data_IF_038796541550
#
_entry.id   IF_038796541550
#
_cell.length_a   1.000
_cell.length_b   1.000
_cell.length_c   1.000
_cell.angle_alpha   90.00
_cell.angle_beta   90.00
_cell.angle_gamma   90.00
#
_symmetry.space_group_name_H-M   'P 1'
#
loop_
_entity.id
_entity.type
_entity.pdbx_description
1 polymer ?
#
# COMPACT_ATOMS: atom_id res chain seq x y z
N UNK A 1 25.69 -16.50 1.76
CA UNK A 1 24.90 -15.74 0.93
C UNK A 1 24.38 -16.84 0.26
N UNK A 2 22.83 -16.83 0.25
CA UNK A 2 21.70 -17.71 -0.25
C UNK A 2 21.48 -17.34 -1.74
N UNK A 3 20.90 -17.77 -2.86
CA UNK A 3 20.65 -16.85 -3.77
C UNK A 3 19.48 -15.77 -3.78
N UNK A 4 18.37 -16.24 -2.68
CA UNK A 4 17.53 -15.20 -2.36
C UNK A 4 18.24 -14.35 -1.09
N UNK A 5 18.73 -14.22 -0.88
CA UNK A 5 19.23 -12.70 -0.15
C UNK A 5 19.33 -11.79 -1.02
N UNK A 6 19.33 -11.79 -2.16
CA UNK A 6 19.18 -10.42 -3.45
C UNK A 6 17.47 -9.69 -3.24
N UNK A 7 16.83 -10.95 -2.47
CA UNK A 7 15.23 -10.12 -2.16
C UNK A 7 15.11 -10.05 -1.10
N UNK A 8 14.27 -8.39 -1.03
CA UNK A 8 14.16 -7.69 -0.24
C UNK A 8 12.62 -8.01 0.53
N UNK A 9 12.52 -8.63 1.71
CA UNK A 9 10.76 -8.67 2.39
C UNK A 9 10.15 -9.87 1.57
N UNK A 10 8.99 -9.66 1.44
CA UNK A 10 8.49 -11.23 1.11
C UNK A 10 8.82 -12.58 1.22
N UNK A 11 9.16 -12.43 2.54
CA UNK A 11 9.22 -13.57 3.25
C UNK A 11 8.51 -14.73 2.80
N UNK A 12 7.18 -14.23 3.21
CA UNK A 12 6.07 -15.53 2.99
C UNK A 12 6.32 -16.31 1.32
N UNK A 13 6.79 -15.28 0.73
CA UNK A 13 6.93 -16.05 -0.87
C UNK A 13 8.21 -16.46 -0.82
N UNK A 14 9.33 -15.72 -0.54
CA UNK A 14 10.60 -16.52 -0.37
C UNK A 14 10.67 -18.01 -0.20
N UNK A 15 9.99 -18.34 1.15
CA UNK A 15 9.90 -19.65 2.14
C UNK A 15 8.99 -20.67 1.33
N UNK A 16 7.92 -20.30 0.26
CA UNK A 16 7.57 -21.37 -0.46
C UNK A 16 8.01 -21.41 -1.62
N UNK A 17 8.83 -20.18 -2.31
CA UNK A 17 9.95 -20.26 -3.76
C UNK A 17 11.17 -21.26 -2.94
N UNK A 18 11.80 -21.47 -1.66
CA UNK A 18 12.52 -22.07 -1.27
C UNK A 18 12.05 -23.38 -1.34
N UNK A 19 10.87 -23.86 -0.99
CA UNK A 19 10.59 -24.94 -0.41
C UNK A 19 9.97 -26.10 -2.02
N UNK A 20 9.49 -25.32 -2.75
CA UNK A 20 9.52 -25.35 -4.02
C UNK A 20 11.02 -25.73 -4.66
N UNK A 21 12.14 -25.11 -4.34
CA UNK A 21 12.97 -25.32 -5.14
C UNK A 21 14.06 -26.80 -4.54
N UNK A 22 13.87 -26.92 -2.93
CA UNK A 22 14.36 -28.11 -2.35
C UNK A 22 13.75 -29.32 -2.69
N UNK A 23 12.10 -29.60 -3.29
CA UNK A 23 12.20 -30.42 -4.13
C UNK A 23 12.50 -30.83 -5.26
N UNK A 24 13.32 -29.81 -6.19
CA UNK A 24 13.85 -30.12 -7.60
C UNK A 24 15.44 -30.49 -7.01
N UNK A 25 15.96 -29.44 -5.57
CA UNK A 25 16.90 -30.21 -5.31
C UNK A 25 17.54 -31.37 -5.07
N UNK A 26 16.44 -31.99 -4.36
CA UNK A 26 16.30 -33.39 -3.65
C UNK A 26 14.77 -34.30 -3.66
N UNK A 27 14.36 -34.53 -4.77
CA UNK A 27 12.81 -35.51 -4.42
C UNK A 27 12.61 -35.90 -3.71
N UNK A 28 14.00 -36.99 -3.53
CA UNK A 28 13.84 -38.35 -2.34
C UNK A 28 12.99 -38.30 -1.08
N UNK A 29 13.66 -37.33 -0.20
CA UNK A 29 12.31 -36.93 1.12
C UNK A 29 10.73 -36.90 0.71
N UNK A 30 10.36 -36.15 -0.63
CA UNK A 30 9.19 -35.52 -0.85
C UNK A 30 8.25 -37.02 -1.61
N UNK A 31 9.33 -37.65 -2.47
CA UNK A 31 8.51 -39.07 -3.00
C UNK A 31 7.90 -40.08 -2.06
N UNK A 32 8.95 -39.92 -1.37
CA UNK A 32 9.08 -41.08 0.18
C UNK A 32 7.26 -40.98 0.83
N UNK A 33 7.03 -39.52 0.80
CA UNK A 33 5.93 -39.47 1.60
C UNK A 33 4.67 -39.32 0.49
N UNK A 34 4.83 -39.50 -0.93
CA UNK A 34 3.71 -39.97 -1.62
C UNK A 34 3.66 -37.91 -2.47
N UNK A 35 4.83 -37.67 -2.21
CA UNK A 35 4.53 -35.90 -2.95
C UNK A 35 5.28 -36.33 -4.17
N UNK A 36 4.74 -35.40 -5.74
CA UNK A 36 5.32 -35.41 -6.68
C UNK A 36 5.81 -34.15 -7.03
N UNK A 37 6.99 -34.22 -7.90
CA UNK A 37 7.47 -33.15 -8.12
C UNK A 37 6.70 -32.12 -9.28
N UNK A 38 5.91 -30.64 -8.51
CA UNK A 38 5.07 -30.24 -9.80
C UNK A 38 5.99 -29.63 -11.06
N UNK A 39 4.86 -29.84 -12.21
CA UNK A 39 5.30 -29.81 -13.49
C UNK A 39 5.89 -28.26 -13.99
N UNK A 40 5.62 -27.13 -12.90
CA UNK A 40 5.34 -25.84 -13.65
C UNK A 40 5.44 -25.11 -12.20
N UNK A 41 5.96 -23.94 -11.93
CA UNK A 41 5.93 -22.49 -11.51
C UNK A 41 5.34 -21.62 -11.95
N UNK A 42 4.20 -20.69 -12.19
CA UNK A 42 4.27 -19.21 -12.55
C UNK A 42 4.09 -18.17 -11.45
N UNK A 43 5.14 -17.24 -11.63
CA UNK A 43 5.08 -16.14 -10.48
C UNK A 43 4.22 -15.25 -11.40
N UNK A 44 3.34 -14.89 -10.90
CA UNK A 44 2.04 -13.70 -11.44
C UNK A 44 2.19 -12.77 -10.74
N UNK A 45 1.85 -11.41 -10.81
CA UNK A 45 1.65 -9.85 -10.07
C UNK A 45 2.01 -9.03 -11.02
N UNK A 46 1.55 -7.59 -11.17
CA UNK A 46 1.91 -6.50 -11.84
C UNK A 46 3.34 -6.11 -11.69
N UNK A 47 3.80 -5.17 -12.95
CA UNK A 47 4.86 -5.06 -13.00
C UNK A 47 6.16 -4.43 -11.98
N UNK A 48 7.00 -4.57 -11.92
CA UNK A 48 8.05 -4.18 -10.93
C UNK A 48 8.29 -4.55 -9.56
N UNK A 49 7.54 -5.79 -9.01
CA UNK A 49 7.42 -6.26 -8.15
C UNK A 49 8.80 -7.15 -7.69
N UNK A 50 9.67 -7.49 -8.89
CA UNK A 50 11.13 -8.11 -8.74
C UNK A 50 10.66 -9.87 -9.44
N UNK A 51 9.48 -10.20 -9.73
CA UNK A 51 9.39 -11.32 -10.37
C UNK A 51 10.59 -12.21 -11.18
N UNK A 52 11.22 -11.11 -11.81
CA UNK A 52 12.06 -12.15 -12.84
C UNK A 52 13.75 -12.02 -11.81
N UNK A 53 13.42 -11.31 -10.61
CA UNK A 53 14.46 -11.49 -9.61
C UNK A 53 14.66 -12.39 -9.07
N UNK A 54 12.89 -13.01 -8.88
CA UNK A 54 12.79 -14.13 -7.83
C UNK A 54 12.70 -15.54 -8.63
N UNK A 55 12.63 -15.33 -10.02
CA UNK A 55 12.62 -16.22 -10.72
C UNK A 55 14.26 -16.49 -11.23
N UNK A 56 14.90 -15.92 -11.01
CA UNK A 56 16.83 -16.16 -11.13
C UNK A 56 16.71 -16.16 -9.95
N UNK A 57 16.56 -16.01 -8.61
CA UNK A 57 16.97 -16.61 -7.23
C UNK A 57 16.37 -17.93 -7.35
N UNK A 58 15.28 -18.67 -7.96
CA UNK A 58 14.91 -20.06 -7.78
C UNK A 58 15.75 -20.71 -8.96
N UNK A 59 16.12 -20.32 -9.64
CA UNK A 59 16.76 -20.99 -10.80
C UNK A 59 17.93 -21.37 -10.10
N UNK A 60 18.39 -20.32 -9.53
CA UNK A 60 20.15 -20.39 -8.65
C UNK A 60 20.26 -21.00 -7.74
N UNK A 61 18.98 -21.37 -6.74
CA UNK A 61 18.86 -22.40 -6.06
C UNK A 61 18.18 -23.67 -6.26
N UNK A 62 17.86 -23.61 -7.23
CA UNK A 62 17.44 -25.21 -7.49
C UNK A 62 19.06 -25.84 -8.32
N UNK A 63 19.92 -25.04 -8.39
CA UNK A 63 21.12 -25.76 -9.02
C UNK A 63 20.82 -26.34 -10.72
N UNK A 64 20.05 -26.41 -10.80
CA UNK A 64 19.87 -27.23 -12.20
C UNK A 64 19.97 -26.22 -13.34
N UNK A 65 20.19 -26.99 -15.01
CA UNK A 65 20.83 -25.78 -16.27
C UNK A 65 19.41 -25.25 -16.48
N UNK A 66 19.61 -24.25 -17.09
CA UNK A 66 18.20 -23.36 -17.10
C UNK A 66 18.45 -22.57 -18.92
N UNK A 67 17.23 -23.20 -19.53
CA UNK A 67 17.21 -22.37 -20.66
C UNK A 67 16.07 -21.14 -20.22
N UNK A 68 16.56 -20.35 -20.50
CA UNK A 68 15.60 -18.68 -20.35
C UNK A 68 14.97 -18.69 -22.04
N UNK A 69 13.89 -18.28 -22.10
CA UNK A 69 12.83 -17.68 -23.35
C UNK A 69 12.17 -16.46 -22.79
N UNK A 70 12.21 -16.01 -23.71
CA UNK A 70 11.80 -14.19 -24.01
C UNK A 70 11.22 -14.24 -25.56
N UNK A 71 9.87 -13.42 -25.33
CA UNK A 71 9.90 -13.27 -26.83
C UNK A 71 10.79 -11.99 -27.26
N UNK A 72 11.50 -12.30 -28.22
CA UNK A 72 11.85 -11.22 -29.35
C UNK A 72 11.91 -10.79 -30.23
N UNK A 73 11.75 -11.74 -31.19
CA UNK A 73 11.10 -11.86 -32.70
C UNK A 73 9.19 -11.93 -32.66
N UNK A 74 8.75 -11.47 -33.81
CA UNK A 74 7.51 -11.73 -33.96
C UNK A 74 7.40 -12.34 -35.21
N UNK A 75 6.05 -13.41 -35.10
CA UNK A 75 5.67 -14.43 -36.11
C UNK A 75 6.03 -15.46 -36.29
N UNK A 76 5.73 -16.52 -36.76
CA UNK A 76 6.49 -18.10 -37.08
C UNK A 76 7.76 -18.23 -36.39
N UNK A 77 8.72 -17.49 -36.27
CA UNK A 77 9.82 -17.86 -36.22
C UNK A 77 10.11 -17.77 -34.95
N UNK A 78 8.93 -17.47 -33.55
CA UNK A 78 9.04 -17.78 -32.29
C UNK A 78 8.48 -18.80 -31.54
N UNK A 79 7.85 -19.80 -32.78
CA UNK A 79 7.08 -20.82 -32.71
C UNK A 79 8.47 -21.65 -32.31
N UNK A 80 9.09 -21.68 -33.66
CA UNK A 80 10.32 -22.11 -33.29
C UNK A 80 11.17 -22.34 -32.26
N UNK A 81 11.31 -21.45 -31.83
CA UNK A 81 12.17 -20.84 -30.73
C UNK A 81 11.61 -21.61 -29.50
N UNK A 82 10.39 -21.57 -29.34
CA UNK A 82 9.60 -21.87 -28.19
C UNK A 82 10.06 -23.41 -27.82
N UNK A 83 9.66 -24.34 -29.43
CA UNK A 83 10.14 -25.87 -29.52
C UNK A 83 11.63 -25.93 -29.64
N UNK A 84 12.33 -25.42 -29.87
CA UNK A 84 14.24 -25.55 -29.52
C UNK A 84 14.16 -25.31 -28.03
N UNK A 85 13.86 -23.75 -27.02
CA UNK A 85 13.86 -24.28 -26.10
C UNK A 85 14.09 -25.47 -25.34
N UNK A 86 12.42 -26.08 -25.66
CA UNK A 86 12.12 -27.43 -25.21
C UNK A 86 13.11 -28.30 -25.09
N UNK A 87 13.69 -28.87 -26.39
CA UNK A 87 14.14 -29.39 -27.32
C UNK A 87 15.43 -29.23 -26.41
N UNK A 88 16.26 -28.36 -26.11
CA UNK A 88 17.23 -27.93 -25.43
C UNK A 88 17.40 -28.27 -23.84
N UNK A 89 16.47 -27.61 -23.51
CA UNK A 89 15.85 -28.15 -21.32
C UNK A 89 16.16 -29.46 -21.68
N UNK A 90 14.99 -30.22 -22.54
CA UNK A 90 14.93 -32.15 -22.42
C UNK A 90 16.50 -32.47 -22.21
N UNK A 91 17.53 -32.06 -23.17
CA UNK A 91 18.90 -32.75 -23.70
C UNK A 91 20.04 -32.41 -22.22
N UNK A 92 18.97 -31.36 -21.49
CA UNK A 92 20.24 -31.28 -20.34
C UNK A 92 19.44 -32.03 -19.13
N UNK A 93 18.00 -32.43 -18.90
CA UNK A 93 17.31 -33.09 -17.50
C UNK A 93 18.11 -33.62 -16.70
N UNK A 94 18.30 -33.59 -15.49
CA UNK A 94 16.91 -32.61 -14.70
C UNK A 94 17.20 -31.16 -14.99
N UNK A 95 16.10 -30.24 -15.38
CA UNK A 95 16.72 -28.90 -16.24
C UNK A 95 15.79 -28.42 -16.26
N UNK A 96 15.77 -26.54 -15.89
CA UNK A 96 14.15 -25.71 -15.66
C UNK A 96 14.40 -24.78 -17.19
N UNK A 97 12.77 -24.95 -17.32
CA UNK A 97 12.89 -23.96 -18.83
C UNK A 97 12.07 -22.55 -18.72
N UNK A 98 12.55 -21.47 -18.45
CA UNK A 98 12.15 -19.91 -18.06
C UNK A 98 11.56 -19.73 -18.86
N UNK A 99 10.47 -19.33 -18.49
CA UNK A 99 9.32 -18.58 -19.77
C UNK A 99 9.29 -17.13 -19.17
N UNK A 100 9.98 -16.18 -19.95
CA UNK A 100 9.89 -15.04 -18.69
C UNK A 100 9.08 -13.80 -19.70
N UNK A 101 7.97 -13.27 -18.55
CA UNK A 101 7.29 -11.87 -19.93
C UNK A 101 6.17 -13.23 -20.18
N UNK A 102 5.84 -14.03 -19.87
CA UNK A 102 4.69 -15.44 -20.74
C UNK A 102 3.57 -14.52 -21.38
N UNK A 103 2.84 -13.39 -20.86
CA UNK A 103 2.14 -12.38 -20.92
C UNK A 103 2.24 -11.62 -22.28
N UNK A 104 3.53 -11.76 -22.73
CA UNK A 104 4.06 -11.43 -24.05
C UNK A 104 4.18 -12.63 -25.06
N UNK A 105 3.91 -13.63 -24.83
CA UNK A 105 4.12 -14.38 -25.88
C UNK A 105 2.73 -14.43 -26.58
N UNK A 106 1.89 -13.80 -26.40
CA UNK A 106 0.76 -13.70 -27.17
C UNK A 106 0.84 -11.80 -28.01
N UNK A 107 -0.28 -11.61 -28.42
CA UNK A 107 -0.38 -10.61 -28.81
C UNK A 107 -0.92 -9.34 -28.05
N UNK A 108 -1.15 -9.52 -26.89
CA UNK A 108 -2.08 -9.08 -26.11
C UNK A 108 -2.94 -8.96 -26.27
N UNK A 109 -3.99 -9.77 -27.35
CA UNK A 109 -5.73 -8.82 -27.35
C UNK A 109 -6.42 -10.39 -26.78
N UNK A 110 -7.43 -9.27 -25.91
CA UNK A 110 -7.93 -9.63 -24.83
C UNK A 110 -9.01 -10.81 -24.60
N UNK A 111 -9.34 -11.21 -26.18
CA UNK A 111 -9.91 -12.47 -26.51
C UNK A 111 -9.42 -13.70 -27.32
N UNK A 112 -8.31 -13.66 -27.55
CA UNK A 112 -7.66 -14.75 -27.84
C UNK A 112 -7.03 -15.80 -27.02
N UNK A 113 -7.75 -16.62 -26.05
CA UNK A 113 -7.22 -17.85 -25.24
C UNK A 113 -6.67 -18.81 -25.96
N UNK A 114 -6.16 -18.80 -27.76
CA UNK A 114 -5.56 -20.03 -28.61
C UNK A 114 -4.69 -18.82 -29.49
N UNK A 115 -3.92 -18.29 -29.09
CA UNK A 115 -3.15 -18.03 -29.76
C UNK A 115 -2.04 -18.96 -30.31
N UNK A 116 -0.93 -19.13 -31.06
CA UNK A 116 -0.40 -20.23 -31.63
C UNK A 116 0.98 -20.50 -30.84
N UNK A 117 1.49 -19.37 -30.12
CA UNK A 117 2.86 -19.28 -29.14
C UNK A 117 1.96 -20.11 -28.06
N UNK A 118 0.57 -19.83 -27.13
CA UNK A 118 0.09 -20.29 -26.18
C UNK A 118 0.05 -21.91 -26.36
N UNK A 119 -0.56 -22.25 -27.39
CA UNK A 119 -0.83 -23.61 -27.58
C UNK A 119 0.71 -24.24 -28.00
N UNK A 120 1.29 -23.43 -28.64
CA UNK A 120 2.99 -24.54 -28.38
C UNK A 120 3.51 -24.42 -27.28
N UNK A 121 3.59 -23.29 -26.26
CA UNK A 121 3.94 -24.21 -24.98
C UNK A 121 3.36 -24.84 -24.29
N UNK A 122 1.71 -24.59 -24.22
CA UNK A 122 1.04 -25.97 -23.66
C UNK A 122 1.12 -27.10 -24.42
N UNK A 123 1.53 -27.36 -25.68
CA UNK A 123 1.87 -28.68 -26.13
C UNK A 123 3.24 -29.52 -25.47
N UNK A 124 3.95 -28.36 -25.51
CA UNK A 124 5.23 -28.49 -24.93
C UNK A 124 5.49 -29.22 -23.66
N UNK A 125 4.85 -28.18 -22.76
CA UNK A 125 4.62 -28.59 -21.85
C UNK A 125 4.00 -30.49 -21.48
N UNK A 126 3.17 -30.04 -21.80
CA UNK A 126 2.69 -31.90 -21.79
C UNK A 126 3.30 -32.72 -22.70
N UNK A 127 4.03 -32.22 -23.37
CA UNK A 127 4.96 -33.46 -24.27
C UNK A 127 6.16 -33.92 -23.27
N UNK A 128 6.94 -32.67 -22.58
CA UNK A 128 7.90 -33.39 -21.80
C UNK A 128 7.56 -32.76 -20.30
N UNK A 129 6.14 -33.12 -19.96
CA UNK A 129 5.40 -33.82 -18.50
C UNK A 129 6.84 -35.12 -18.20
N UNK A 130 6.81 -34.91 -17.02
CA UNK A 130 8.06 -36.45 -16.47
C UNK A 130 9.39 -36.85 -17.00
N UNK A 131 9.86 -35.74 -17.84
CA UNK A 131 10.70 -35.81 -18.70
C UNK A 131 11.83 -35.23 -17.99
N UNK A 132 12.10 -34.76 -16.41
CA UNK A 132 12.87 -33.92 -15.81
C UNK A 132 12.76 -32.60 -16.11
N UNK A 133 11.81 -32.00 -16.77
CA UNK A 133 12.03 -30.73 -17.48
C UNK A 133 11.09 -29.61 -16.48
N UNK A 134 11.65 -28.71 -15.64
CA UNK A 134 10.44 -28.17 -14.74
C UNK A 134 10.03 -26.52 -15.21
N UNK A 135 9.02 -26.11 -15.61
CA UNK A 135 8.58 -24.68 -16.37
C UNK A 135 8.19 -23.94 -15.39
N UNK A 136 9.33 -22.96 -15.32
CA UNK A 136 9.05 -21.41 -14.64
C UNK A 136 9.04 -20.69 -15.84
N UNK A 137 7.42 -19.43 -15.00
CA UNK A 137 7.46 -18.86 -15.80
C UNK A 137 6.80 -17.90 -14.77
N UNK A 138 7.09 -16.25 -15.83
CA UNK A 138 6.23 -14.85 -14.95
C UNK A 138 5.28 -14.09 -15.86
N UNK A 139 4.50 -13.56 -14.90
CA UNK A 139 3.71 -12.73 -16.03
C UNK A 139 2.93 -11.65 -15.03
N UNK A 140 3.22 -10.47 -15.81
CA UNK A 140 2.24 -9.41 -15.28
C UNK A 140 0.38 -9.72 -14.98
N UNK A 141 -0.18 -10.16 -16.15
CA UNK A 141 -1.59 -10.21 -15.93
C UNK A 141 -1.98 -11.78 -16.02
N UNK A 142 -2.11 -12.67 -15.06
CA UNK A 142 -2.22 -14.05 -15.72
C UNK A 142 -3.70 -13.57 -15.99
N UNK A 143 -4.91 -13.17 -15.27
CA UNK A 143 -5.99 -13.21 -15.53
C UNK A 143 -6.72 -12.87 -16.89
N UNK A 144 -5.92 -11.77 -17.39
CA UNK A 144 -6.28 -11.40 -18.89
C UNK A 144 -5.05 -11.72 -20.31
N UNK A 145 -4.09 -12.02 -19.41
CA UNK A 145 -2.63 -12.94 -20.60
C UNK A 145 -2.94 -13.85 -20.87
N UNK A 146 -2.85 -14.89 -19.42
CA UNK A 146 -2.47 -15.90 -19.56
C UNK A 146 -3.85 -16.82 -20.06
N UNK A 147 -3.72 -18.11 -20.73
CA UNK A 147 -4.74 -18.49 -21.51
C UNK A 147 -5.14 -19.64 -19.82
N UNK A 148 -6.14 -20.19 -19.59
CA UNK A 148 -6.40 -20.82 -18.14
C UNK A 148 -6.02 -22.16 -18.24
N UNK A 149 -6.16 -22.72 -19.63
CA UNK A 149 -5.88 -24.02 -19.80
C UNK A 149 -4.02 -23.77 -18.73
N UNK A 150 -3.51 -23.13 -19.21
CA UNK A 150 -2.19 -23.25 -18.76
C UNK A 150 -1.93 -23.08 -17.10
N UNK A 151 -2.73 -22.50 -16.34
CA UNK A 151 -2.96 -22.53 -15.26
C UNK A 151 -3.46 -23.38 -14.27
N UNK A 152 -3.98 -24.74 -15.04
CA UNK A 152 -5.04 -25.79 -14.71
C UNK A 152 -4.22 -26.71 -14.51
N UNK A 153 -3.67 -27.50 -12.90
CA UNK A 153 -3.23 -29.00 -12.45
C UNK A 153 -3.06 -29.84 -13.95
N UNK A 154 -1.29 -30.06 -13.82
CA UNK A 154 -0.60 -30.91 -14.87
C UNK A 154 -0.13 -29.55 -15.58
N UNK A 155 -0.06 -28.51 -15.13
CA UNK A 155 1.12 -28.30 -16.13
C UNK A 155 1.77 -26.68 -15.59
N UNK A 156 0.93 -25.84 -14.78
CA UNK A 156 1.34 -24.75 -13.93
C UNK A 156 0.84 -25.04 -12.66
N UNK A 157 1.16 -26.27 -12.09
CA UNK A 157 1.25 -26.56 -10.46
C UNK A 157 0.97 -25.82 -9.39
N UNK A 158 1.86 -25.01 -9.37
CA UNK A 158 1.87 -23.68 -8.26
C UNK A 158 1.58 -22.71 -9.44
N UNK A 159 1.06 -21.53 -8.90
CA UNK A 159 1.00 -19.86 -9.48
C UNK A 159 0.69 -19.35 -7.41
N UNK A 160 2.15 -18.42 -7.64
CA UNK A 160 2.71 -17.63 -7.02
C UNK A 160 2.06 -16.49 -7.39
N UNK A 161 0.82 -15.67 -6.49
CA UNK A 161 0.80 -13.79 -6.74
C UNK A 161 1.61 -13.15 -5.56
N UNK A 162 2.26 -12.28 -6.84
CA UNK A 162 2.92 -11.11 -5.74
C UNK A 162 1.98 -9.75 -6.50
N UNK A 163 1.77 -9.21 -4.71
CA UNK A 163 1.16 -8.17 -4.17
C UNK A 163 1.91 -7.21 -4.37
N UNK A 164 1.58 -5.92 -4.27
CA UNK A 164 2.47 -4.83 -3.80
C UNK A 164 2.70 -4.93 -2.28
N UNK A 165 4.27 -4.66 -2.26
CA UNK A 165 5.24 -4.76 -1.02
C UNK A 165 4.02 -4.10 0.09
N UNK A 166 3.87 -5.34 1.18
CA UNK A 166 3.47 -4.61 2.52
C UNK A 166 4.29 -3.28 2.84
N UNK A 167 3.67 -2.97 3.93
CA UNK A 167 4.66 -1.65 4.44
C UNK A 167 5.87 -2.04 4.89
N UNK A 168 6.08 -3.13 5.96
CA UNK A 168 7.32 -3.41 6.67
C UNK A 168 8.14 -3.89 5.48
N UNK A 169 7.87 -4.67 4.09
CA UNK A 169 8.44 -5.11 2.84
C UNK A 169 9.77 -3.89 2.20
N UNK A 170 7.66 -2.76 1.73
CA UNK A 170 8.24 -1.37 1.41
C UNK A 170 9.08 -0.50 2.23
N UNK A 171 9.44 -0.48 3.76
CA UNK A 171 10.12 0.15 4.46
C UNK A 171 11.87 -0.35 4.04
N UNK A 172 11.68 -1.86 4.04
CA UNK A 172 12.80 -2.00 4.04
C UNK A 172 13.40 -2.30 2.33
N UNK A 173 12.72 -2.46 1.65
CA UNK A 173 13.33 -1.94 0.29
C UNK A 173 13.47 -0.58 -0.09
N UNK A 174 12.49 0.24 0.17
CA UNK A 174 13.22 2.11 0.76
C UNK A 174 14.54 2.13 1.59
N UNK A 175 14.76 1.26 2.26
CA UNK A 175 15.93 1.50 3.03
C UNK A 175 17.42 0.75 2.30
N UNK A 176 16.87 -0.29 1.41
CA UNK A 176 17.98 -0.41 0.83
C UNK A 176 18.53 0.59 -0.44
N UNK A 177 17.54 0.69 -0.87
CA UNK A 177 17.94 2.07 -2.37
C UNK A 177 17.90 3.22 -1.74
N UNK A 178 17.51 3.64 -0.81
CA UNK A 178 18.25 4.79 -0.44
C UNK A 178 19.93 4.81 -0.04
N UNK A 179 20.09 3.67 0.90
CA UNK A 179 21.98 2.78 1.10
C UNK A 179 22.52 3.03 -0.98
N UNK A 180 21.65 2.33 -1.29
CA UNK A 180 22.29 2.31 -2.86
C UNK A 180 22.57 3.55 -3.31
N UNK A 181 22.01 4.32 -3.46
CA UNK A 181 21.84 6.07 -4.19
C UNK A 181 23.07 6.63 -3.20
N UNK A 182 23.53 5.95 -1.79
CA UNK A 182 24.28 7.25 -1.27
C UNK A 182 24.03 8.19 -0.40
N UNK A 183 22.76 7.67 -0.65
CA UNK A 183 21.29 8.72 0.34
C UNK A 183 21.61 8.84 1.66
N UNK A 184 21.89 10.57 2.29
CA UNK A 184 22.02 9.84 3.76
C UNK A 184 20.85 9.09 5.11
N UNK A 185 21.48 8.50 5.88
CA UNK A 185 20.71 7.51 6.49
C UNK A 185 19.96 9.01 7.72
N UNK A 186 19.98 9.94 7.16
CA UNK A 186 19.39 10.74 8.06
C UNK A 186 17.61 10.56 7.36
N UNK A 187 17.34 10.20 6.28
CA UNK A 187 16.08 9.90 5.53
C UNK A 187 15.28 9.07 6.02
N UNK A 188 14.60 8.96 7.00
CA UNK A 188 13.56 7.75 7.22
C UNK A 188 13.10 7.39 5.69
N UNK A 189 13.31 5.77 5.77
CA UNK A 189 12.55 4.92 5.09
C UNK A 189 10.80 4.93 4.96
N UNK A 190 10.25 5.60 6.12
CA UNK A 190 9.20 5.43 6.32
C UNK A 190 8.07 6.62 5.41
N UNK A 191 8.99 7.70 5.22
CA UNK A 191 8.38 8.73 4.04
C UNK A 191 8.35 8.17 2.66
N UNK A 192 9.30 7.19 2.11
CA UNK A 192 8.45 6.64 1.09
C UNK A 192 7.42 5.34 1.50
N UNK A 193 7.88 4.50 2.12
CA UNK A 193 7.25 3.58 2.39
C UNK A 193 5.66 3.38 2.62
N UNK A 194 5.28 4.76 2.93
CA UNK A 194 3.54 5.37 3.05
C UNK A 194 2.81 5.16 2.01
N UNK A 195 4.05 5.71 0.85
CA UNK A 195 2.88 5.32 -0.70
C UNK A 195 3.12 3.78 -1.15
N UNK A 196 1.80 3.58 -1.55
CA UNK A 196 1.25 2.15 -1.85
C UNK A 196 1.98 2.08 -3.61
N UNK A 197 3.47 1.68 -3.27
CA UNK A 197 4.24 1.38 -4.78
C UNK A 197 4.70 0.28 -4.69
N UNK A 198 5.07 -0.02 -5.87
CA UNK A 198 5.38 -1.40 -6.65
C UNK A 198 7.74 -1.27 -5.99
N UNK A 199 7.95 -2.40 -6.10
CA UNK A 199 9.69 -2.24 -5.91
C UNK A 199 10.49 -1.21 -7.04
N UNK A 200 9.93 -1.12 -7.96
CA UNK A 200 10.74 -0.69 -8.92
C UNK A 200 10.21 0.84 -8.59
N UNK A 201 9.00 0.95 -8.40
CA UNK A 201 8.41 2.61 -8.12
C UNK A 201 9.21 3.28 -6.74
N UNK A 202 9.80 1.84 -6.19
CA UNK A 202 10.45 2.82 -4.48
C UNK A 202 11.66 3.47 -5.55
N UNK A 203 12.25 2.20 -6.12
CA UNK A 203 13.56 2.42 -6.18
C UNK A 203 13.54 4.10 -7.30
N UNK A 204 12.54 4.12 -7.88
CA UNK A 204 12.34 5.33 -8.83
C UNK A 204 12.39 6.64 -8.56
N UNK A 205 11.28 6.36 -7.19
CA UNK A 205 10.84 7.40 -6.42
C UNK A 205 12.16 8.10 -5.90
N UNK A 206 13.48 6.68 -4.85
CA UNK A 206 14.30 7.83 -4.29
C UNK A 206 15.47 7.81 -4.93
N UNK A 207 15.52 7.32 -6.33
CA UNK A 207 16.54 8.06 -8.00
C UNK A 207 16.29 9.30 -8.29
N UNK A 208 14.36 9.59 -8.10
CA UNK A 208 14.05 10.54 -8.42
C UNK A 208 14.58 11.87 -7.74
N UNK A 209 14.44 11.59 -6.54
CA UNK A 209 14.62 12.53 -5.30
C UNK A 209 15.97 12.87 -5.62
N UNK A 210 17.18 12.08 -5.94
CA UNK A 210 18.16 12.37 -5.76
C UNK A 210 18.60 13.44 -7.47
N UNK A 211 17.86 13.04 -8.20
CA UNK A 211 18.14 13.87 -9.51
C UNK A 211 17.36 15.46 -9.21
N UNK A 212 16.38 15.35 -8.46
CA UNK A 212 15.81 16.73 -7.96
C UNK A 212 16.68 17.46 -7.05
N UNK A 213 17.17 17.11 -6.28
CA UNK A 213 18.02 17.64 -5.29
C UNK A 213 19.08 18.04 -6.27
N UNK A 214 20.16 17.52 -6.83
CA UNK A 214 20.82 17.61 -8.07
C UNK A 214 20.52 19.00 -9.03
N UNK A 215 19.64 19.14 -9.42
CA UNK A 215 18.78 19.91 -10.51
C UNK A 215 18.58 21.08 -9.52
N UNK A 216 18.49 21.35 -8.67
CA UNK A 216 18.13 22.21 -8.00
C UNK A 216 19.78 22.80 -7.34
N UNK A 217 20.83 22.33 -7.23
CA UNK A 217 22.16 22.68 -7.02
C UNK A 217 22.37 22.22 -4.88
N UNK A 218 21.28 21.50 -4.69
CA UNK A 218 21.98 20.78 -3.61
C UNK A 218 22.87 19.92 -3.32
N UNK A 219 23.74 19.69 -2.37
CA UNK A 219 24.64 18.84 -2.19
C UNK A 219 24.44 17.32 -1.21
N UNK A 220 23.17 17.34 -0.91
CA UNK A 220 22.56 16.48 -0.08
C UNK A 220 21.05 16.44 -0.73
N UNK A 221 20.77 15.19 -0.61
CA UNK A 221 18.84 14.91 -0.57
C UNK A 221 18.20 15.05 0.39
N UNK A 222 17.61 15.98 0.52
CA UNK A 222 16.66 15.92 1.82
C UNK A 222 15.21 15.20 1.90
N UNK A 223 14.57 15.19 3.35
CA UNK A 223 12.95 14.87 3.32
C UNK A 223 12.81 15.12 2.39
N UNK A 224 12.34 16.47 2.08
CA UNK A 224 11.45 17.39 0.97
C UNK A 224 11.77 17.19 -0.75
N UNK A 225 12.65 16.50 -0.68
CA UNK A 225 13.16 15.89 -1.86
C UNK A 225 12.19 14.79 -2.38
N UNK A 226 12.56 13.69 -1.14
CA UNK A 226 11.67 12.51 -1.09
C UNK A 226 10.23 12.64 -1.20
N UNK A 227 9.62 13.38 -0.04
CA UNK A 227 8.07 13.74 0.00
C UNK A 227 7.51 14.63 -1.34
N UNK A 228 8.18 15.08 -2.07
CA UNK A 228 8.07 15.69 -2.98
C UNK A 228 7.72 15.07 -4.10
N UNK A 229 8.64 14.07 -4.57
CA UNK A 229 8.54 13.32 -5.94
C UNK A 229 7.56 11.87 -5.51
N UNK A 230 7.59 11.75 -4.16
CA UNK A 230 6.40 10.65 -3.74
C UNK A 230 4.91 11.18 -4.15
N UNK A 231 4.70 12.26 -3.52
CA UNK A 231 3.20 13.10 -3.59
C UNK A 231 3.08 13.12 -5.02
N UNK A 232 4.20 13.98 -5.84
CA UNK A 232 4.00 13.94 -7.13
C UNK A 232 3.58 13.55 -8.12
N UNK A 233 4.11 12.16 -7.72
CA UNK A 233 3.96 10.95 -8.61
C UNK A 233 2.12 10.11 -8.30
N UNK A 234 1.82 10.21 -7.27
CA UNK A 234 0.42 9.69 -6.23
C UNK A 234 -0.76 10.63 -6.92
N UNK A 235 -0.66 12.12 -6.92
CA UNK A 235 -1.18 13.11 -7.31
C UNK A 235 -1.26 13.45 -8.90
N UNK A 236 -0.01 13.00 -9.64
CA UNK A 236 -0.32 13.43 -10.34
C UNK A 236 -0.04 14.49 -11.16
N UNK A 237 0.52 15.07 -10.52
CA UNK A 237 0.53 16.94 -10.51
C UNK A 237 1.61 17.31 -9.53
N UNK A 238 2.86 18.57 -10.08
CA UNK A 238 3.51 18.79 -9.40
C UNK A 238 2.94 19.82 -7.97
N UNK A 239 4.06 19.05 -6.92
CA UNK A 239 3.98 19.83 -5.73
C UNK A 239 4.59 21.44 -5.54
N UNK A 240 3.99 21.88 -4.72
CA UNK A 240 4.15 23.65 -4.44
C UNK A 240 3.95 23.77 -2.58
N UNK A 241 5.07 24.01 -2.38
CA UNK A 241 5.23 25.04 -0.89
C UNK A 241 3.98 25.99 -0.71
N UNK A 242 3.49 26.48 -0.44
CA UNK A 242 2.33 27.74 -0.50
C UNK A 242 3.90 28.76 -0.14
N UNK A 243 3.66 29.92 -0.55
CA UNK A 243 4.50 31.32 -0.71
C UNK A 243 3.49 32.45 0.51
N UNK A 244 2.04 31.99 0.45
CA UNK A 244 0.90 33.05 1.00
C UNK A 244 0.96 33.21 2.49
N UNK A 245 0.62 33.81 2.96
CA UNK A 245 0.16 33.75 4.63
C UNK A 245 -0.86 33.06 4.93
N UNK A 246 -1.14 32.60 5.84
CA UNK A 246 -1.94 31.94 6.62
C UNK A 246 -3.00 32.62 6.60
N UNK A 247 -4.52 32.77 6.37
CA UNK A 247 -5.15 33.91 6.88
C UNK A 247 -6.57 32.95 7.24
N UNK A 248 -6.31 33.02 8.79
CA UNK A 248 -7.54 32.46 9.66
C UNK A 248 -9.22 33.14 9.65
N UNK A 249 -9.43 34.31 9.07
CA UNK A 249 -10.08 34.89 8.90
C UNK A 249 -11.00 34.75 7.73
N UNK A 250 -10.25 34.61 6.13
CA UNK A 250 -10.49 34.78 4.82
C UNK A 250 -10.78 33.03 5.35
N UNK A 251 -10.23 32.42 6.00
CA UNK A 251 -10.45 30.84 5.55
C UNK A 251 -11.96 30.57 6.41
N UNK A 252 -12.36 30.96 7.04
CA UNK A 252 -13.57 31.05 8.22
C UNK A 252 -14.94 32.02 7.36
N UNK A 253 -14.65 33.06 5.64
CA UNK A 253 -15.57 33.58 5.16
C UNK A 253 -16.34 32.56 4.09
N UNK A 254 -14.92 31.95 3.99
CA UNK A 254 -15.90 30.91 2.63
C UNK A 254 -16.38 29.94 3.08
N UNK A 255 -16.80 28.97 2.37
CA UNK A 255 -16.99 27.22 2.90
C UNK A 255 -16.95 26.28 2.45
N UNK A 256 -15.42 26.90 1.47
CA UNK A 256 -14.83 25.96 0.36
C UNK A 256 -14.05 25.03 0.71
N UNK A 257 -13.93 23.53 0.64
CA UNK A 257 -12.68 22.84 1.34
C UNK A 257 -11.02 23.34 0.90
N UNK A 258 -11.22 23.49 -0.75
CA UNK A 258 -10.27 23.85 -1.71
C UNK A 258 -9.57 24.66 -0.40
N UNK A 259 -9.83 25.62 0.37
CA UNK A 259 -9.29 27.03 1.44
C UNK A 259 -7.87 25.82 2.06
N UNK A 260 -7.03 26.85 1.58
CA UNK A 260 -5.72 26.16 2.24
C UNK A 260 -5.67 26.24 3.52
N UNK A 261 -5.94 26.99 4.09
CA UNK A 261 -5.85 27.00 6.09
C UNK A 261 -6.89 26.53 6.22
N UNK A 262 -8.35 26.57 5.54
CA UNK A 262 -9.03 25.33 6.35
C UNK A 262 -8.29 23.64 6.18
N UNK A 263 -7.62 23.39 5.11
CA UNK A 263 -7.31 21.81 4.64
C UNK A 263 -5.87 21.77 5.51
N UNK A 264 -5.52 22.73 6.09
CA UNK A 264 -4.57 22.72 7.06
C UNK A 264 -5.17 22.54 8.65
N UNK A 265 -5.84 22.89 9.04
CA UNK A 265 -6.80 22.83 10.34
C UNK A 265 -7.13 21.12 10.26
N UNK A 266 -7.98 20.95 9.31
CA UNK A 266 -8.69 19.54 8.53
C UNK A 266 -7.38 18.39 8.76
N UNK A 267 -6.40 18.37 7.95
CA UNK A 267 -4.80 17.23 8.14
C UNK A 267 -4.68 17.34 9.55
N UNK A 268 -4.56 18.24 9.77
CA UNK A 268 -3.56 18.50 11.67
C UNK A 268 -4.54 17.84 12.70
N UNK A 269 -5.91 17.75 12.19
CA UNK A 269 -7.07 17.46 13.23
C UNK A 269 -6.65 15.91 13.29
N UNK A 270 -7.08 15.25 11.66
CA UNK A 270 -6.28 13.34 11.98
C UNK A 270 -4.98 13.39 12.44
N UNK A 271 -3.62 14.22 12.34
CA UNK A 271 -2.51 13.47 12.79
C UNK A 271 -2.72 13.87 14.12
N UNK A 272 -2.98 15.12 14.88
CA UNK A 272 -3.16 15.03 16.37
C UNK A 272 -3.91 14.08 17.01
N UNK A 273 -5.18 13.90 16.47
CA UNK A 273 -6.03 13.38 17.04
C UNK A 273 -5.50 11.54 17.00
N UNK A 274 -4.94 11.01 16.16
CA UNK A 274 -3.59 9.89 15.75
C UNK A 274 -3.11 9.59 16.67
N UNK A 275 -2.12 10.52 16.78
CA UNK A 275 -1.23 10.54 17.99
C UNK A 275 -1.82 10.30 19.34
N UNK A 276 -2.70 11.15 19.98
CA UNK A 276 -3.61 10.92 20.88
C UNK A 276 -3.90 9.80 20.87
N UNK A 277 -4.86 8.67 20.13
CA UNK A 277 -5.67 7.59 20.45
C UNK A 277 -4.94 6.38 20.20
N UNK A 278 -3.53 6.69 19.43
CA UNK A 278 -2.63 5.78 19.13
C UNK A 278 -1.07 5.97 18.54
N UNK A 279 -0.64 6.32 20.18
CA UNK A 279 0.92 6.82 20.00
C UNK A 279 1.91 6.15 19.45
N UNK A 280 2.63 6.56 18.86
CA UNK A 280 3.56 5.73 18.33
C UNK A 280 3.48 5.42 16.89
N UNK A 281 2.23 5.30 16.13
CA UNK A 281 2.13 5.32 14.51
C UNK A 281 3.08 6.13 13.64
N UNK A 282 2.89 6.02 13.01
CA UNK A 282 3.81 6.88 11.36
C UNK A 282 2.81 7.52 10.43
N UNK A 283 2.12 8.53 10.65
CA UNK A 283 1.85 9.75 10.74
C UNK A 283 2.41 10.70 9.22
N UNK A 284 1.96 11.28 8.66
CA UNK A 284 2.31 11.79 7.44
C UNK A 284 1.30 12.87 7.34
N UNK A 285 0.70 14.35 6.94
CA UNK A 285 0.10 15.12 6.89
C UNK A 285 1.08 15.86 5.74
N UNK A 286 0.26 16.12 4.35
CA UNK A 286 0.69 16.78 3.42
C UNK A 286 -0.65 17.51 3.05
N UNK A 287 0.15 18.60 2.35
CA UNK A 287 -0.93 20.19 1.96
C UNK A 287 -0.44 19.85 0.40
N UNK A 288 -1.13 19.89 -0.35
CA UNK A 288 -0.98 20.09 -1.81
C UNK A 288 -0.72 21.91 -2.11
N UNK A 289 -0.31 21.76 -3.45
CA UNK A 289 -0.02 22.96 -3.78
C UNK A 289 -1.76 23.59 -4.31
N UNK A 290 -1.41 24.94 -5.12
CA UNK A 290 -2.74 25.63 -5.63
C UNK A 290 -2.40 24.64 -7.35
N UNK A 291 -3.66 24.09 -7.70
CA UNK A 291 -3.74 23.43 -8.96
C UNK A 291 -4.24 21.93 -8.65
N UNK A 292 -3.66 21.37 -7.52
CA UNK A 292 -3.96 19.87 -7.33
C UNK A 292 -5.46 19.30 -7.64
N UNK A 293 -5.40 17.87 -8.69
CA UNK A 293 -6.85 17.91 -9.04
C UNK A 293 -8.01 16.81 -8.01
N UNK A 294 -6.73 16.61 -6.75
CA UNK A 294 -7.92 15.92 -5.80
C UNK A 294 -7.58 16.97 -4.12
N UNK A 295 -8.58 17.30 -4.08
CA UNK A 295 -8.03 17.84 -2.52
C UNK A 295 -7.60 19.22 -2.03
N UNK A 296 -7.28 19.70 -1.63
CA UNK A 296 -5.82 20.44 -1.20
C UNK A 296 -5.01 20.06 -0.05
N UNK A 297 -5.00 18.24 0.19
CA UNK A 297 -4.28 17.89 1.22
C UNK A 297 -4.46 16.27 1.56
N UNK A 298 -3.61 16.05 2.25
CA UNK A 298 -3.83 14.25 2.68
C UNK A 298 -3.22 14.31 3.68
N UNK A 299 -3.70 13.17 4.44
CA UNK A 299 -3.18 12.64 5.88
C UNK A 299 -2.91 11.01 5.96
N UNK A 300 -1.94 10.85 5.88
CA UNK A 300 -1.70 8.88 6.05
C UNK A 300 -1.13 8.57 7.47
N UNK A 301 -2.05 7.66 8.11
CA UNK A 301 -1.82 6.38 8.84
C UNK A 301 -0.90 5.29 8.77
N UNK A 302 0.02 4.88 9.48
CA UNK A 302 0.58 3.90 9.49
C UNK A 302 0.78 3.18 10.95
N UNK A 303 0.43 2.27 11.41
CA UNK A 303 0.58 1.76 12.64
C UNK A 303 1.32 0.64 12.85
N UNK A 304 2.62 0.42 13.26
CA UNK A 304 3.80 -0.39 12.95
C UNK A 304 3.94 -0.85 14.19
N UNK A 305 2.82 -0.66 15.29
CA UNK A 305 2.82 -2.02 16.28
C UNK A 305 1.18 -2.90 16.12
N UNK A 306 0.91 -4.06 16.71
CA UNK A 306 -0.07 -4.32 17.27
C UNK A 306 -0.82 -3.37 17.96
N UNK A 307 -1.99 -3.33 17.87
CA UNK A 307 -2.85 -2.71 18.69
C UNK A 307 -2.53 -2.57 20.23
N UNK A 308 -2.12 -2.08 20.93
CA UNK A 308 -1.41 -2.20 22.37
C UNK A 308 -2.86 -1.25 23.19
N UNK A 309 -3.67 -0.53 22.99
CA UNK A 309 -4.85 -0.38 23.47
C UNK A 309 -5.54 -1.38 23.97
N UNK A 310 -5.51 -1.73 25.29
CA UNK A 310 -6.77 -2.47 25.28
C UNK A 310 -7.98 -2.36 25.34
N UNK A 311 -8.11 -1.16 25.60
CA UNK A 311 -9.74 -0.05 26.05
C UNK A 311 -10.05 0.16 24.05
N UNK A 312 -9.23 0.27 23.11
CA UNK A 312 -9.73 0.48 21.91
C UNK A 312 -9.29 -0.78 20.58
N UNK A 313 -10.17 -0.88 19.48
CA UNK A 313 -9.91 -1.91 18.53
C UNK A 313 -9.38 -0.87 17.45
N UNK A 314 -8.88 -1.55 16.56
CA UNK A 314 -8.31 -0.61 15.15
C UNK A 314 -9.53 0.05 14.31
N UNK A 315 -10.54 -0.63 14.50
CA UNK A 315 -11.72 0.44 13.74
C UNK A 315 -11.62 1.36 14.78
N UNK A 316 -11.89 1.53 15.90
CA UNK A 316 -12.45 2.88 17.14
C UNK A 316 -11.62 3.95 17.02
N UNK A 317 -9.74 3.30 16.66
CA UNK A 317 -9.33 4.18 16.09
C UNK A 317 -9.27 4.80 14.64
N UNK A 318 -9.61 4.06 14.10
CA UNK A 318 -9.68 4.74 12.74
C UNK A 318 -11.25 5.43 12.13
N UNK A 319 -11.70 5.83 12.98
CA UNK A 319 -13.06 6.13 13.34
C UNK A 319 -13.04 7.34 13.72
N UNK A 320 -12.38 7.52 14.88
CA UNK A 320 -12.03 8.91 15.79
C UNK A 320 -10.90 9.44 14.67
N UNK A 321 -9.97 9.06 13.94
CA UNK A 321 -9.40 9.25 13.23
C UNK A 321 -9.43 10.21 12.08
N UNK A 322 -10.52 9.50 11.47
CA UNK A 322 -11.46 9.84 10.25
C UNK A 322 -12.35 10.90 10.37
N UNK A 323 -13.00 11.22 11.85
CA UNK A 323 -13.44 12.50 12.55
C UNK A 323 -12.65 13.37 12.64
N UNK A 324 -11.57 13.22 13.06
CA UNK A 324 -10.56 14.15 13.49
C UNK A 324 -10.82 15.44 12.61
N UNK A 325 -10.47 15.60 11.32
CA UNK A 325 -10.38 16.54 10.39
C UNK A 325 -11.48 17.11 10.23
N UNK A 326 -12.76 16.88 10.16
CA UNK A 326 -14.18 17.03 10.12
C UNK A 326 -14.47 17.68 12.02
N UNK A 327 -14.21 16.68 12.95
CA UNK A 327 -14.43 17.95 14.41
C UNK A 327 -13.38 19.25 14.30
N UNK A 328 -12.22 18.93 13.84
CA UNK A 328 -11.37 20.38 13.54
C UNK A 328 -11.77 21.63 13.04
N UNK A 329 -12.57 21.20 11.53
CA UNK A 329 -12.95 22.34 11.22
C UNK A 329 -14.18 22.69 11.70
N UNK A 330 -14.86 21.97 12.03
CA UNK A 330 -16.27 22.77 12.64
C UNK A 330 -15.63 23.48 14.51
N UNK A 331 -14.74 23.14 15.57
CA UNK A 331 -14.45 23.80 16.33
C UNK A 331 -13.48 24.93 15.53
N UNK A 332 -12.47 24.90 14.34
CA UNK A 332 -11.95 26.36 14.26
C UNK A 332 -12.90 27.20 13.15
N UNK A 333 -14.12 26.89 12.48
CA UNK A 333 -14.99 27.92 11.57
C UNK A 333 -16.21 27.78 11.77
N UNK A 334 -16.77 26.98 12.74
CA UNK A 334 -18.08 26.72 13.02
C UNK A 334 -19.08 26.01 12.10
N UNK A 335 -18.86 25.58 10.68
CA UNK A 335 -19.32 25.29 10.15
C UNK A 335 -18.22 24.00 8.88
N UNK A 336 -18.88 22.61 8.57
CA UNK A 336 -18.31 21.73 7.96
C UNK A 336 -18.33 22.45 6.50
N UNK A 337 -17.02 21.74 6.02
CA UNK A 337 -16.77 22.12 4.38
C UNK A 337 -17.67 21.22 3.81
N UNK A 338 -17.40 20.93 2.40
CA UNK A 338 -17.55 19.75 1.79
C UNK A 338 -16.99 18.45 1.21
N UNK A 339 -15.46 18.97 1.84
CA UNK A 339 -14.12 18.38 1.78
C UNK A 339 -14.44 16.83 2.11
N UNK A 340 -14.67 16.62 3.66
CA UNK A 340 -14.87 15.16 4.51
C UNK A 340 -15.33 14.34 3.66
N UNK A 341 -15.91 14.24 2.39
CA UNK A 341 -16.99 13.23 2.28
C UNK A 341 -16.07 12.04 2.40
N UNK A 342 -15.03 11.65 1.64
CA UNK A 342 -14.00 10.36 1.89
C UNK A 342 -13.97 9.89 3.19
N UNK A 343 -13.62 10.92 4.25
CA UNK A 343 -13.64 10.52 5.46
C UNK A 343 -14.67 9.85 5.93
N UNK A 344 -15.79 10.70 5.76
CA UNK A 344 -17.26 10.52 6.23
C UNK A 344 -17.68 8.95 5.65
N UNK A 345 -16.99 8.62 4.36
CA UNK A 345 -18.02 7.43 3.72
C UNK A 345 -16.62 6.50 4.32
N UNK A 346 -15.48 6.54 4.23
CA UNK A 346 -14.93 5.11 5.22
C UNK A 346 -15.38 5.10 6.45
N UNK A 347 -15.51 6.16 7.69
CA UNK A 347 -16.15 5.92 8.88
C UNK A 347 -17.24 5.31 8.80
N UNK A 348 -18.20 5.73 8.20
CA UNK A 348 -19.56 5.06 7.25
C UNK A 348 -18.92 3.38 7.55
N UNK A 349 -18.48 3.15 6.55
CA UNK A 349 -18.38 1.81 5.85
C UNK A 349 -17.63 0.86 7.44
N UNK A 350 -16.61 1.34 8.21
CA UNK A 350 -16.66 0.72 8.93
C UNK A 350 -17.09 0.31 10.32
N UNK A 351 -18.02 1.30 10.65
CA UNK A 351 -19.32 1.35 11.65
C UNK A 351 -19.96 0.82 11.48
N UNK A 352 -20.73 0.85 9.74
CA UNK A 352 -21.77 0.04 9.26
C UNK A 352 -21.08 -2.04 9.07
N UNK A 353 -19.67 -1.85 8.69
CA UNK A 353 -19.01 -2.81 8.77
C UNK A 353 -19.37 -3.54 10.17
N UNK A 354 -18.54 -3.48 10.88
CA UNK A 354 -18.56 -3.57 11.88
C UNK A 354 -19.99 -4.29 12.78
N UNK A 355 -21.20 -3.23 12.76
CA UNK A 355 -22.28 -3.92 13.26
C UNK A 355 -23.03 -4.37 12.78
N UNK A 356 -22.50 -5.28 11.33
CA UNK A 356 -23.06 -6.24 9.93
C UNK A 356 -21.68 -7.47 10.75
N UNK A 357 -20.64 -7.24 11.38
CA UNK A 357 -19.90 -8.66 11.22
C UNK A 357 -20.05 -8.64 13.07
N UNK A 358 -21.02 -8.06 13.68
CA UNK A 358 -20.87 -8.24 15.30
C UNK A 358 -19.69 -7.99 16.29
N UNK A 359 -19.01 -7.37 15.87
CA UNK A 359 -17.86 -6.36 15.99
C UNK A 359 -18.08 -5.01 17.25
N UNK A 360 -18.46 -5.10 18.17
CA UNK A 360 -18.94 -4.32 19.67
C UNK A 360 -20.09 -4.45 20.29
N UNK A 361 -19.91 -6.20 20.88
CA UNK A 361 -21.41 -6.02 22.43
C UNK A 361 -22.69 -6.58 21.44
N UNK A 362 -22.78 -6.49 20.27
CA UNK A 362 -24.30 -6.41 20.03
C UNK A 362 -24.74 -8.01 20.15
N UNK A 363 -24.63 -9.32 21.23
CA UNK A 363 -24.95 -9.92 21.25
C UNK A 363 -26.13 -11.08 20.50
N UNK A 364 -27.17 -9.88 20.32
CA UNK A 364 -28.20 -10.04 19.34
C UNK A 364 -29.00 -10.31 18.15
N UNK A 365 -28.08 -9.65 17.26
CA UNK A 365 -29.04 -9.37 16.08
C UNK A 365 -27.90 -9.98 15.00
N UNK A 366 -28.49 -11.33 14.26
CA UNK A 366 -27.76 -12.16 13.39
C UNK A 366 -26.47 -11.48 12.41
N UNK A 367 -25.85 -12.24 13.15
CA UNK A 367 -24.35 -12.28 12.03
C UNK A 367 -24.85 -13.46 10.56
N UNK A 368 -25.35 -12.32 9.43
CA UNK A 368 -24.83 -12.89 8.66
C UNK A 368 -23.80 -13.40 7.60
N UNK A 369 -22.95 -14.60 8.35
CA UNK A 369 -22.05 -15.11 7.57
C UNK A 369 -21.75 -14.98 6.13
N UNK A 370 -21.35 -13.88 5.91
CA UNK A 370 -21.18 -14.17 3.84
C UNK A 370 -20.84 -15.15 2.93
N UNK A 371 -20.80 -16.56 3.92
CA UNK A 371 -20.58 -17.68 3.57
C UNK A 371 -22.26 -18.16 2.81
N UNK A 372 -23.23 -17.85 2.98
CA UNK A 372 -24.79 -18.16 2.17
C UNK A 372 -24.94 -17.08 1.24
N UNK A 373 -24.21 -17.25 0.08
CA UNK A 373 -24.84 -15.95 -1.25
C UNK A 373 -26.54 -16.09 -1.75
N UNK A 374 -27.26 -16.95 -0.56
CA UNK A 374 -28.98 -16.66 -0.59
C UNK A 374 -29.19 -16.00 0.76
N UNK A 375 -29.32 -14.78 0.99
CA UNK A 375 -30.28 -14.28 1.80
C UNK A 375 -31.04 -13.14 1.43
N UNK A 376 -31.76 -13.01 1.65
CA UNK A 376 -33.37 -12.16 1.41
C UNK A 376 -32.54 -10.94 1.69
N UNK A 377 -33.04 -9.43 1.12
CA UNK A 377 -32.52 -8.16 1.57
C UNK A 377 -33.13 -8.35 3.21
N UNK A 378 -32.50 -7.55 3.82
CA UNK A 378 -32.69 -6.99 5.20
C UNK A 378 -33.99 -5.81 5.26
N UNK A 379 -35.24 -6.29 5.86
CA UNK A 379 -36.43 -5.77 5.95
C UNK A 379 -36.17 -4.48 6.54
N UNK A 380 -37.03 -3.10 5.61
CA UNK A 380 -36.80 -2.06 6.16
C UNK A 380 -36.65 -1.45 7.39
N UNK A 381 -37.14 -2.24 8.54
CA UNK A 381 -36.85 -1.83 9.33
C UNK A 381 -35.46 -1.94 10.76
N UNK A 382 -35.05 -3.13 9.97
CA UNK A 382 -33.72 -3.59 10.13
C UNK A 382 -32.64 -2.54 9.82
N UNK A 383 -33.07 -2.24 7.99
CA UNK A 383 -32.00 -0.94 7.85
C UNK A 383 -32.10 -0.07 8.63
N UNK A 384 -33.53 0.71 9.25
CA UNK A 384 -33.79 1.64 9.73
C UNK A 384 -32.88 1.98 10.99
N UNK A 385 -32.77 0.52 11.93
CA UNK A 385 -32.55 -0.01 13.05
C UNK A 385 -30.67 0.52 12.87
N UNK A 386 -30.32 -0.30 11.63
CA UNK A 386 -28.70 -0.37 11.63
C UNK A 386 -28.10 1.47 11.55
N UNK A 387 -29.07 1.79 10.77
CA UNK A 387 -28.90 3.51 10.34
C UNK A 387 -28.92 4.47 11.25
N UNK A 388 -29.81 3.94 12.40
CA UNK A 388 -29.93 4.86 13.66
C UNK A 388 -28.80 4.23 14.37
N UNK A 389 -28.32 2.99 15.03
CA UNK A 389 -27.38 2.84 15.60
C UNK A 389 -25.66 3.58 14.61
N UNK A 390 -25.57 3.50 13.43
CA UNK A 390 -23.96 3.50 13.16
C UNK A 390 -24.33 5.59 13.13
N UNK A 391 -25.93 6.32 13.05
CA UNK A 391 -25.56 7.59 13.73
C UNK A 391 -25.13 7.80 15.27
N UNK A 392 -25.98 6.77 15.53
CA UNK A 392 -25.01 6.90 17.19
C UNK A 392 -24.06 7.12 17.42
N UNK A 393 -23.52 5.87 16.76
CA UNK A 393 -22.28 5.91 17.10
C UNK A 393 -21.32 7.08 16.92
N UNK A 394 -21.62 6.96 15.59
CA UNK A 394 -20.47 8.19 14.98
C UNK A 394 -20.49 9.59 15.89
N UNK A 395 -21.94 10.36 16.20
CA UNK A 395 -22.37 11.24 16.90
C UNK A 395 -21.33 10.63 17.93
N UNK A 396 -21.49 10.03 18.92
CA UNK A 396 -20.68 10.17 20.35
C UNK A 396 -19.29 9.98 19.89
N UNK A 397 -18.33 9.16 18.83
CA UNK A 397 -17.01 9.08 18.13
C UNK A 397 -16.78 10.49 17.99
N UNK A 398 -17.34 11.46 17.34
CA UNK A 398 -17.52 12.81 17.18
C UNK A 398 -17.41 13.52 18.52
N UNK A 399 -18.00 13.13 19.54
CA UNK A 399 -18.09 13.49 20.65
C UNK A 399 -16.62 13.83 21.53
N UNK A 400 -15.98 12.35 21.48
CA UNK A 400 -15.12 11.81 21.93
C UNK A 400 -13.96 12.72 21.30
N UNK A 401 -13.72 12.82 19.92
CA UNK A 401 -12.73 13.36 18.87
C UNK A 401 -12.37 15.01 18.98
N UNK A 402 -13.84 15.39 19.45
CA UNK A 402 -13.58 16.87 20.18
C UNK A 402 -13.15 17.32 20.77
N UNK A 403 -13.95 16.05 22.42
CA UNK A 403 -13.33 16.29 23.41
C UNK A 403 -11.11 16.42 23.41
N UNK A 404 -10.89 15.29 23.02
CA UNK A 404 -9.65 15.34 22.41
C UNK A 404 -8.58 16.13 21.85
N UNK A 405 -9.55 17.07 20.56
CA UNK A 405 -8.76 18.24 19.79
C UNK A 405 -9.27 19.37 20.97
N UNK A 406 -10.24 19.78 21.31
CA UNK A 406 -10.12 21.00 22.43
C UNK A 406 -9.59 20.85 23.53
N UNK A 407 -9.09 19.74 24.43
CA UNK A 407 -8.17 19.45 25.65
C UNK A 407 -6.39 19.62 25.31
N UNK A 408 -6.69 19.89 23.66
CA UNK A 408 -5.02 19.72 23.11
C UNK A 408 -5.15 20.71 21.77
N UNK A 409 -6.17 22.16 21.82
CA UNK A 409 -6.44 23.06 20.65
C UNK A 409 -5.18 23.86 20.15
N UNK A 410 -4.36 24.27 21.45
CA UNK A 410 -3.47 25.19 21.41
C UNK A 410 -2.27 24.57 20.27
N UNK A 411 -2.50 23.13 20.57
CA UNK A 411 -1.17 22.53 19.71
C UNK A 411 -1.54 21.96 18.69
N UNK A 412 -3.01 21.99 18.12
CA UNK A 412 -3.71 21.78 17.11
C UNK A 412 -3.20 23.07 16.15
N UNK A 413 -3.46 24.43 16.65
CA UNK A 413 -2.82 25.27 16.08
C UNK A 413 -1.60 25.58 15.48
N UNK A 414 -1.04 24.79 16.52
CA UNK A 414 0.72 25.12 16.20
C UNK A 414 0.73 23.66 14.81
N UNK A 415 0.34 22.64 15.08
CA UNK A 415 0.43 21.88 13.69
C UNK A 415 0.21 22.15 12.83
N UNK A 416 -0.86 22.50 12.64
CA UNK A 416 -2.00 23.11 11.23
C UNK A 416 -1.18 24.55 10.79
N UNK A 417 -1.07 25.29 11.39
CA UNK A 417 0.35 26.42 11.42
C UNK A 417 2.09 25.19 10.83
N UNK A 418 2.27 24.75 11.33
CA UNK A 418 3.34 24.00 11.01
C UNK A 418 3.31 23.35 9.68
N UNK A 419 2.00 22.53 9.45
CA UNK A 419 1.80 22.10 8.08
C UNK A 419 1.57 23.14 7.00
N UNK A 420 0.65 24.35 7.09
CA UNK A 420 0.87 25.48 6.55
C UNK A 420 1.92 25.77 5.44
N UNK A 421 2.98 25.83 6.64
CA UNK A 421 4.19 26.48 6.04
C UNK A 421 4.84 25.68 5.01
N UNK A 422 4.86 24.48 5.60
CA UNK A 422 6.03 23.75 5.02
C UNK A 422 5.39 22.97 4.02
N UNK A 423 4.02 22.65 3.64
CA UNK A 423 3.07 21.94 3.29
C UNK A 423 3.32 20.23 3.77
N UNK A 424 4.00 19.92 5.05
CA UNK A 424 4.30 18.60 5.45
C UNK A 424 4.59 18.46 6.53
N UNK A 425 4.06 17.88 7.32
CA UNK A 425 4.62 17.36 8.93
C UNK A 425 4.44 15.55 9.03
N UNK A 426 4.95 15.44 10.02
CA UNK A 426 5.16 13.91 10.41
C UNK A 426 4.51 13.73 11.81
N UNK A 427 4.23 12.53 11.69
CA UNK A 427 3.40 12.10 13.36
C UNK A 427 4.45 12.00 14.36
N UNK A 428 5.50 12.11 13.59
CA UNK A 428 6.75 12.46 15.28
C UNK A 428 7.21 13.56 15.59
N UNK A 429 7.19 14.44 14.88
CA UNK A 429 7.05 16.17 14.89
C UNK A 429 6.15 16.38 15.79
N UNK A 430 4.67 16.02 15.63
CA UNK A 430 3.24 15.81 16.42
C UNK A 430 3.57 15.53 17.97
N UNK A 431 4.64 14.22 18.17
CA UNK A 431 4.30 13.35 19.08
C UNK A 431 5.22 14.53 19.81
N UNK A 432 6.54 14.58 19.09
CA UNK A 432 7.85 15.92 20.19
C UNK A 432 6.87 16.85 20.53
N UNK A 433 6.37 17.32 19.88
CA UNK A 433 5.38 18.92 20.65
C UNK A 433 4.49 18.15 22.02
N UNK A 434 3.39 17.15 21.76
CA UNK A 434 2.43 16.46 22.63
C UNK A 434 3.66 16.14 23.96
N UNK A 435 4.92 15.85 23.90
CA UNK A 435 5.44 15.30 24.41
C UNK A 435 6.16 16.75 25.64
N UNK A 436 6.30 17.83 24.76
CA UNK A 436 6.71 19.55 25.44
C UNK A 436 5.49 19.63 26.17
N UNK A 437 4.23 19.74 26.00
CA UNK A 437 2.93 19.77 26.44
C UNK A 437 2.77 19.31 27.65
N UNK A 438 3.23 17.74 27.58
CA UNK A 438 2.91 17.18 28.85
C UNK A 438 3.99 17.31 30.05
N UNK A 439 5.45 17.88 29.57
CA UNK A 439 6.01 17.73 30.08
C UNK A 439 7.07 19.28 30.78
N UNK A 440 5.83 20.16 30.66
CA UNK A 440 5.88 21.77 30.66
C UNK A 440 5.25 21.84 32.02
N UNK A 441 5.85 21.46 33.11
CA UNK A 441 5.32 22.63 34.52
C UNK A 441 5.63 24.27 33.96
N UNK A 442 4.52 24.78 33.71
CA UNK A 442 4.48 26.58 34.10
C UNK A 442 5.58 27.35 33.80
N UNK A 443 5.58 28.24 32.73
CA UNK A 443 5.71 29.47 32.78
C UNK A 443 5.45 29.44 31.17
N UNK A 444 4.26 30.51 30.90
CA UNK A 444 3.64 31.22 29.67
C UNK A 444 4.04 32.20 28.83
N UNK A 445 3.60 31.73 27.84
CA UNK A 445 3.97 33.29 27.05
C UNK A 445 3.21 32.86 25.73
N UNK A 446 1.76 33.29 26.14
CA UNK A 446 0.22 32.86 25.51
C UNK A 446 0.87 33.78 23.80
N UNK A 447 0.93 33.11 22.49
CA UNK A 447 0.73 33.62 21.65
C UNK A 447 -1.13 33.46 21.22
N UNK A 448 -1.51 34.60 21.24
CA UNK A 448 -3.09 34.81 21.08
C UNK A 448 -3.55 34.65 19.85
N UNK A 449 -4.31 32.93 20.23
CA UNK A 449 -5.18 32.11 19.43
C UNK A 449 -6.30 32.17 20.18
N UNK A 450 -6.90 33.01 20.42
CA UNK A 450 -8.38 32.78 21.32
C UNK A 450 -9.47 31.85 20.87
N UNK A 451 -9.47 30.37 22.13
CA UNK A 451 -10.55 29.64 22.04
C UNK A 451 -12.18 30.53 21.32
N UNK A 452 -12.96 30.41 20.44
CA UNK A 452 -14.09 30.72 20.11
C UNK A 452 -14.73 30.38 21.77
N UNK A 453 -15.23 31.30 22.70
CA UNK A 453 -16.60 31.92 23.44
C UNK A 453 -17.64 30.51 23.40
N UNK A 454 -17.93 29.44 24.00
CA UNK A 454 -18.73 29.21 24.18
C UNK A 454 -20.28 29.93 24.08
N UNK A 455 -20.49 29.74 22.85
CA UNK A 455 -22.51 30.90 22.78
C UNK A 455 -23.11 29.47 22.90
N UNK A 456 -24.12 30.13 23.71
CA UNK A 456 -25.38 29.00 24.06
C UNK A 456 -26.24 28.45 23.09
#
# INVERSE_FOLDING_TARGET
MGPFDKVIGYRRVVSELERIASVLVDPSPYERLGARVPNGLLIAGEPGLGKTLMARCFVEAAGRPCVTLRRTVAGNEFLDQIRDAFVRAAEEAPSIIFLDDLDKFGSGDRNRASEPEYVAVQSCIDDYAGKGVFVLATANNVLRAVPPSLVRAGRFDRTIYLERPEYEDARRIAAHYLREHSIPNTIDPDVVAQFPMSCAELEARVNAAAVVAASEGSDVVTTEHVVRVCVEHWEGSAWRPCKEPMDWQAAAKTKRYCDRARCACHEAGHLLVMELVDPGCSGLGVLLGSGARRGRGFTRVRRDHKPFSPDRTPEDVQVLVGLGGLVAEEVAFGAWSTGPHSDLEKVTDIVYGGLMHGVGGVQHLNVIGERNRRCTPPSPERIAWREAAAVDRIQRDMAEARSLLMGHWALHGQVAQLLYDRGIVYGEEVRAMLEREGGGTTEGDGLGVGAPSEVA
#
